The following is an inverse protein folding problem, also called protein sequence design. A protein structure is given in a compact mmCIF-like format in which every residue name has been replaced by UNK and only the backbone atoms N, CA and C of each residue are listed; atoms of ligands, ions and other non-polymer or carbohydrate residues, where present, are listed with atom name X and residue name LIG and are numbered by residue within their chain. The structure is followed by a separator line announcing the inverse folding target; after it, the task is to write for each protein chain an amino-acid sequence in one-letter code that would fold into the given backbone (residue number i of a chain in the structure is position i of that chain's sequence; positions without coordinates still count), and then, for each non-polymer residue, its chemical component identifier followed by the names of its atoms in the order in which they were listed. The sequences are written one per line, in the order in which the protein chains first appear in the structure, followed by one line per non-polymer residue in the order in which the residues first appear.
data_IF_408127471226
#
_entry.id   IF_408127471226
#
_cell.length_a   1.000
_cell.length_b   1.000
_cell.length_c   1.000
_cell.angle_alpha   90.00
_cell.angle_beta   90.00
_cell.angle_gamma   90.00
#
_symmetry.space_group_name_H-M   'P 1'
#
loop_
_entity.id
_entity.type
_entity.pdbx_description
1 polymer ?
#
# COMPACT_ATOMS: atom_id res chain seq x y z
N UNK A 1 4.15 -29.56 -2.60
CA UNK A 1 3.07 -28.86 -2.09
C UNK A 1 1.56 -29.88 -2.47
N UNK A 2 1.66 -30.63 -3.14
CA UNK A 2 0.29 -31.32 -3.66
C UNK A 2 0.15 -32.19 -1.83
N UNK A 3 0.98 -32.80 -1.84
CA UNK A 3 0.56 -34.24 -0.55
C UNK A 3 0.30 -33.23 0.77
N UNK A 4 0.97 -31.91 1.00
CA UNK A 4 0.64 -31.06 2.30
C UNK A 4 -1.08 -30.48 2.13
N UNK A 5 -1.16 -29.76 0.80
CA UNK A 5 -2.76 -29.81 0.31
C UNK A 5 -3.44 -30.97 1.06
N UNK A 6 -2.88 -32.04 0.27
CA UNK A 6 -4.16 -33.43 0.63
C UNK A 6 -4.20 -33.87 2.11
N UNK A 7 -3.00 -33.74 3.12
CA UNK A 7 -2.62 -33.96 4.59
C UNK A 7 -3.78 -33.34 5.22
N UNK A 8 -3.98 -32.08 5.04
CA UNK A 8 -4.07 -30.34 5.56
C UNK A 8 -5.65 -30.69 5.09
N UNK A 9 -6.42 -31.15 4.09
CA UNK A 9 -7.73 -31.43 4.14
C UNK A 9 -8.32 -32.51 4.66
N UNK A 10 -7.77 -33.41 4.58
CA UNK A 10 -7.75 -34.78 5.52
C UNK A 10 -8.00 -34.48 6.81
N UNK A 11 -7.06 -33.90 7.78
CA UNK A 11 -6.50 -33.06 8.59
C UNK A 11 -8.62 -32.20 9.58
N UNK A 12 -8.26 -31.48 7.89
CA UNK A 12 -9.95 -30.66 8.19
C UNK A 12 -11.33 -31.40 8.50
N UNK A 13 -11.15 -32.61 7.47
CA UNK A 13 -12.16 -33.70 7.16
C UNK A 13 -12.33 -34.70 8.92
N UNK A 14 -11.42 -34.64 9.25
CA UNK A 14 -11.62 -35.35 10.66
C UNK A 14 -12.13 -34.85 11.53
N UNK A 15 -11.87 -33.05 12.06
CA UNK A 15 -12.58 -32.59 13.11
C UNK A 15 -14.26 -32.08 12.39
N UNK A 16 -14.36 -32.59 10.74
CA UNK A 16 -15.56 -32.46 10.52
C UNK A 16 -16.65 -33.74 11.11
N UNK A 17 -15.65 -34.50 10.78
CA UNK A 17 -16.58 -36.31 11.22
C UNK A 17 -16.53 -36.05 13.30
N UNK A 18 -16.03 -35.56 13.61
CA UNK A 18 -16.37 -35.11 15.66
C UNK A 18 -17.34 -34.30 15.44
N UNK A 19 -17.19 -32.76 14.71
CA UNK A 19 -17.79 -31.71 14.68
C UNK A 19 -18.24 -31.35 13.10
N UNK A 20 -19.40 -31.93 12.87
CA UNK A 20 -20.12 -31.44 11.42
C UNK A 20 -20.55 -29.93 11.60
N UNK A 21 -20.72 -29.00 12.77
CA UNK A 21 -20.33 -27.38 12.93
C UNK A 21 -19.56 -26.56 13.30
N UNK A 22 -18.22 -27.53 13.19
CA UNK A 22 -17.11 -27.00 13.32
C UNK A 22 -16.50 -25.68 12.03
N UNK A 23 -16.17 -24.51 13.00
CA UNK A 23 -16.10 -22.84 11.87
C UNK A 23 -14.44 -23.37 12.04
N UNK A 24 -14.16 -23.52 10.97
CA UNK A 24 -12.46 -23.17 10.16
C UNK A 24 -11.88 -21.83 9.77
N UNK A 25 -11.00 -21.16 10.75
CA UNK A 25 -10.41 -20.54 10.04
C UNK A 25 -8.73 -20.81 9.56
N UNK A 26 -8.86 -20.62 8.65
CA UNK A 26 -6.88 -20.75 8.55
C UNK A 26 -6.01 -19.68 8.25
N UNK A 27 -4.91 -19.41 8.82
CA UNK A 27 -4.08 -18.29 8.98
C UNK A 27 -2.51 -18.98 7.87
N UNK A 28 -2.49 -17.46 6.86
CA UNK A 28 -1.16 -17.60 6.64
C UNK A 28 -0.37 -17.66 7.67
N UNK A 29 1.30 -17.79 7.35
CA UNK A 29 1.90 -18.05 8.40
C UNK A 29 2.90 -16.59 8.46
N UNK A 30 3.42 -16.57 9.80
CA UNK A 30 4.43 -15.00 10.18
C UNK A 30 5.31 -14.73 8.83
N UNK A 31 5.52 -13.58 8.77
CA UNK A 31 6.72 -13.78 8.09
C UNK A 31 7.94 -14.26 8.64
N UNK A 32 9.17 -14.69 8.31
CA UNK A 32 10.51 -15.49 8.19
C UNK A 32 11.97 -14.66 8.27
N UNK A 33 12.61 -14.67 9.06
CA UNK A 33 13.75 -13.52 8.63
C UNK A 33 15.07 -14.16 8.40
N UNK A 34 15.68 -13.85 7.46
CA UNK A 34 17.10 -13.99 6.78
C UNK A 34 18.08 -14.37 7.99
N UNK A 35 17.84 -13.84 9.10
CA UNK A 35 18.84 -13.43 10.01
C UNK A 35 19.12 -14.79 10.89
N UNK A 36 18.20 -15.72 11.11
CA UNK A 36 18.36 -16.68 11.40
C UNK A 36 19.16 -18.15 10.57
N UNK A 37 19.87 -18.22 11.21
CA UNK A 37 20.86 -19.77 10.41
C UNK A 37 20.52 -20.78 9.56
N UNK A 38 19.10 -21.14 10.35
CA UNK A 38 18.24 -22.24 9.81
C UNK A 38 17.45 -22.42 8.43
N UNK A 39 17.79 -20.85 7.92
CA UNK A 39 16.79 -20.71 7.24
C UNK A 39 17.84 -20.14 5.72
N UNK A 40 18.77 -20.43 5.73
CA UNK A 40 20.31 -20.35 4.94
C UNK A 40 19.88 -21.31 3.74
N UNK A 41 19.56 -22.22 4.42
CA UNK A 41 19.35 -23.71 3.31
C UNK A 41 17.72 -24.15 2.69
N UNK A 42 17.13 -22.77 2.22
CA UNK A 42 16.42 -23.09 1.68
C UNK A 42 14.60 -23.19 2.12
N UNK A 43 14.84 -22.90 3.59
CA UNK A 43 13.72 -23.39 4.38
C UNK A 43 12.37 -21.94 4.13
N UNK A 44 12.86 -21.27 3.42
CA UNK A 44 12.54 -20.13 3.12
C UNK A 44 11.03 -20.01 1.74
N UNK A 45 11.95 -20.94 0.54
CA UNK A 45 11.43 -21.20 -0.34
C UNK A 45 10.34 -22.51 0.27
N UNK A 46 10.52 -22.84 0.95
CA UNK A 46 9.40 -24.13 1.39
C UNK A 46 8.03 -23.03 2.07
N UNK A 47 8.49 -22.08 2.83
CA UNK A 47 7.67 -21.16 3.40
C UNK A 47 6.86 -20.12 2.50
N UNK A 48 7.15 -19.84 0.83
CA UNK A 48 6.53 -19.36 0.47
C UNK A 48 5.36 -20.44 -0.18
N UNK A 49 5.72 -21.63 -0.36
CA UNK A 49 4.88 -23.15 -1.14
C UNK A 49 4.18 -23.08 -0.29
N UNK A 50 4.24 -23.39 1.48
CA UNK A 50 3.32 -23.30 2.06
C UNK A 50 2.36 -22.43 2.52
N UNK A 51 2.36 -20.98 2.09
CA UNK A 51 1.77 -19.95 1.92
C UNK A 51 0.58 -19.88 0.60
N UNK A 52 1.27 -20.18 -0.49
CA UNK A 52 0.40 -20.59 -1.65
C UNK A 52 -0.62 -21.66 -1.32
N UNK A 53 0.05 -22.95 -0.37
CA UNK A 53 -0.80 -23.74 -0.41
C UNK A 53 -2.28 -23.37 0.74
N UNK A 54 -1.83 -22.84 1.90
CA UNK A 54 -2.69 -22.22 2.26
C UNK A 54 -3.69 -21.57 2.11
N UNK A 55 -3.65 -20.61 1.36
CA UNK A 55 -4.50 -19.91 0.26
C UNK A 55 -5.07 -20.91 -0.43
N UNK A 56 -4.40 -21.80 -1.35
CA UNK A 56 -5.29 -22.67 -2.01
C UNK A 56 -6.08 -23.37 -1.33
N UNK A 57 -6.05 -24.35 -0.18
CA UNK A 57 -6.97 -24.51 0.97
C UNK A 57 -7.87 -23.91 0.70
N UNK A 58 -7.56 -22.61 1.85
CA UNK A 58 -8.96 -21.95 2.23
C UNK A 58 -9.81 -21.13 0.89
N UNK A 59 -9.17 -21.43 -0.08
CA UNK A 59 -10.18 -20.92 -1.19
C UNK A 59 -10.69 -22.35 -1.59
N UNK A 60 -10.78 -23.36 -1.83
CA UNK A 60 -11.44 -24.42 -2.14
C UNK A 60 -12.24 -25.14 -1.30
N UNK A 61 -11.69 -24.92 0.00
CA UNK A 61 -12.94 -25.51 1.10
C UNK A 61 -13.79 -24.13 1.56
N UNK A 62 -13.79 -23.04 0.75
CA UNK A 62 -14.44 -21.87 1.12
C UNK A 62 -14.51 -21.60 2.84
N UNK A 63 -13.49 -21.71 3.21
CA UNK A 63 -12.76 -21.41 4.49
C UNK A 63 -12.22 -19.74 4.47
N UNK A 64 -12.52 -19.04 5.64
CA UNK A 64 -11.77 -18.06 6.11
C UNK A 64 -10.79 -17.92 5.70
N UNK A 65 -9.68 -16.97 5.23
CA UNK A 65 -8.82 -16.88 5.40
C UNK A 65 -7.91 -15.51 6.48
N UNK A 66 -7.41 -15.96 6.99
CA UNK A 66 -6.82 -14.40 8.48
C UNK A 66 -5.84 -14.37 7.80
N UNK A 67 -4.73 -13.32 7.80
CA UNK A 67 -3.62 -13.04 7.41
C UNK A 67 -2.80 -12.76 8.84
N UNK A 68 -1.68 -13.83 9.04
CA UNK A 68 -0.65 -13.26 10.00
C UNK A 68 0.87 -12.69 9.25
N UNK A 69 1.28 -13.31 8.07
CA UNK A 69 2.21 -11.97 7.67
C UNK A 69 2.11 -10.71 7.45
N UNK A 70 0.95 -10.51 6.50
CA UNK A 70 0.98 -8.49 6.71
C UNK A 70 0.93 -7.66 7.37
N UNK A 71 0.28 -7.88 9.01
CA UNK A 71 0.64 -7.43 10.13
C UNK A 71 1.88 -7.09 10.81
N UNK A 72 2.49 -7.89 10.43
CA UNK A 72 3.93 -8.30 11.28
C UNK A 72 4.97 -7.81 10.35
N UNK A 73 4.75 -7.86 9.21
CA UNK A 73 5.82 -7.68 8.20
C UNK A 73 6.37 -6.29 8.28
N UNK A 74 5.94 -4.51 8.72
CA UNK A 74 6.07 -3.33 9.01
C UNK A 74 7.26 -3.09 10.18
N UNK A 75 7.25 -4.95 11.38
CA UNK A 75 7.80 -4.42 11.94
C UNK A 75 9.38 -5.78 12.06
N UNK A 76 10.14 -5.93 12.03
CA UNK A 76 11.04 -6.82 11.83
C UNK A 76 12.01 -7.18 13.23
N UNK A 77 11.64 -6.08 13.98
CA UNK A 77 12.10 -6.28 15.43
C UNK A 77 11.00 -7.25 16.14
N UNK A 78 10.24 -7.03 16.06
CA UNK A 78 9.10 -8.02 16.03
C UNK A 78 9.43 -9.92 16.63
N UNK A 79 9.90 -10.14 15.81
CA UNK A 79 10.90 -11.43 15.50
C UNK A 79 11.96 -11.48 15.24
N UNK A 80 12.64 -11.60 17.24
CA UNK A 80 13.62 -11.66 17.56
C UNK A 80 14.92 -13.04 17.29
N UNK A 81 14.05 -14.25 17.54
CA UNK A 81 14.71 -15.31 16.36
C UNK A 81 14.07 -15.36 15.46
N UNK A 82 13.62 -14.35 14.71
CA UNK A 82 13.46 -14.56 13.03
C UNK A 82 12.30 -15.59 13.06
N UNK A 83 11.48 -16.09 13.54
CA UNK A 83 10.72 -17.22 13.61
C UNK A 83 9.45 -16.29 14.66
N UNK A 84 9.52 -16.36 15.79
CA UNK A 84 8.67 -15.97 17.07
C UNK A 84 7.97 -14.85 17.29
N UNK A 85 6.93 -14.33 17.32
CA UNK A 85 6.62 -13.27 17.45
C UNK A 85 6.52 -12.78 18.91
N UNK A 86 7.23 -11.68 19.74
CA UNK A 86 7.10 -11.09 20.58
C UNK A 86 5.92 -11.08 21.13
N UNK A 87 5.55 -10.36 22.47
CA UNK A 87 4.69 -9.50 22.72
C UNK A 87 3.68 -9.02 22.05
N UNK A 88 4.79 -7.99 21.85
CA UNK A 88 3.71 -7.05 20.88
C UNK A 88 3.20 -7.60 19.81
N UNK A 89 4.05 -8.32 18.43
CA UNK A 89 3.67 -8.94 17.79
C UNK A 89 1.99 -10.04 18.31
N UNK A 90 2.33 -10.78 19.55
CA UNK A 90 1.30 -11.50 19.57
C UNK A 90 0.00 -10.68 19.65
N UNK A 91 0.49 -9.60 20.21
CA UNK A 91 -1.30 -8.32 20.55
C UNK A 91 -1.87 -8.14 19.08
N UNK A 92 -0.70 -8.18 18.32
CA UNK A 92 -1.15 -7.79 16.54
C UNK A 92 -1.45 -9.05 16.15
N UNK A 93 -1.35 -10.12 16.94
CA UNK A 93 -1.73 -11.48 15.70
C UNK A 93 -3.29 -11.78 16.57
N UNK A 94 -3.55 -11.76 18.11
CA UNK A 94 -4.68 -11.75 18.47
C UNK A 94 -5.69 -10.70 17.94
N UNK A 95 -5.13 -9.50 17.77
CA UNK A 95 -6.19 -8.17 17.11
C UNK A 95 -6.72 -9.02 15.73
N UNK A 96 -5.68 -9.22 14.64
CA UNK A 96 -6.23 -9.89 13.53
C UNK A 96 -7.27 -11.30 14.11
N UNK A 97 -6.89 -12.14 14.85
CA UNK A 97 -7.32 -13.38 14.93
C UNK A 97 -9.24 -13.02 15.37
N UNK A 98 -9.21 -12.12 16.69
CA UNK A 98 -10.06 -11.32 16.78
C UNK A 98 -11.39 -10.98 15.70
N UNK A 99 -10.53 -9.94 15.09
CA UNK A 99 -11.35 -9.64 13.97
C UNK A 99 -11.65 -10.58 12.70
N UNK A 100 -11.18 -11.57 12.49
CA UNK A 100 -11.58 -12.91 11.97
C UNK A 100 -12.81 -13.59 12.56
N UNK A 101 -12.83 -13.33 13.94
CA UNK A 101 -13.70 -14.47 14.69
C UNK A 101 -15.20 -13.30 14.65
N UNK A 102 -14.69 -11.92 14.99
CA UNK A 102 -16.35 -11.46 15.16
C UNK A 102 -16.18 -10.64 13.70
N UNK A 103 -15.38 -10.49 12.83
CA UNK A 103 -16.13 -9.40 11.94
C UNK A 103 -15.80 -7.95 12.02
N UNK A 104 -15.47 -7.75 13.33
CA UNK A 104 -15.42 -6.35 13.75
C UNK A 104 -13.81 -5.82 13.20
N UNK A 105 -13.74 -4.91 12.06
CA UNK A 105 -12.38 -4.15 11.42
C UNK A 105 -12.82 -2.94 11.64
N UNK A 106 -13.04 -2.14 12.74
CA UNK A 106 -13.12 -0.90 13.28
C UNK A 106 -13.79 -0.34 12.40
N UNK A 107 -15.14 -0.72 11.68
CA UNK A 107 -16.50 0.20 10.80
C UNK A 107 -15.55 0.82 9.16
N UNK A 108 -15.99 1.72 8.76
CA UNK A 108 -15.90 2.11 7.16
C UNK A 108 -14.22 2.75 7.27
N UNK A 109 -13.81 2.11 6.25
CA UNK A 109 -12.07 2.52 5.98
C UNK A 109 -11.99 2.61 4.44
N UNK A 110 -11.25 3.63 3.99
CA UNK A 110 -10.96 3.14 2.25
C UNK A 110 -9.23 4.15 2.50
N UNK A 111 -8.76 4.00 1.42
CA UNK A 111 -7.81 4.78 1.19
C UNK A 111 -7.60 5.99 1.35
N UNK A 112 -6.59 6.33 1.81
CA UNK A 112 -6.09 7.96 1.60
C UNK A 112 -5.79 8.97 0.62
N UNK A 113 -5.88 8.11 -0.95
CA UNK A 113 -6.35 8.61 -1.75
C UNK A 113 -7.85 9.09 -2.22
N UNK A 114 -8.35 8.36 -1.56
CA UNK A 114 -9.74 9.13 -1.39
C UNK A 114 -10.09 10.69 -0.35
N UNK A 115 -9.92 11.83 -0.97
CA UNK A 115 -9.58 12.71 -0.27
C UNK A 115 -10.25 14.06 -1.20
N UNK A 116 -10.54 14.92 -0.73
CA UNK A 116 -11.45 16.36 -1.25
C UNK A 116 -10.56 16.54 -2.34
N UNK A 117 -10.81 17.12 -3.36
CA UNK A 117 -10.26 17.81 -5.00
C UNK A 117 -9.90 16.55 -5.51
N UNK A 118 -10.14 14.84 -5.24
CA UNK A 118 -9.75 14.11 -6.09
C UNK A 118 -10.14 13.93 -7.76
N UNK A 119 -9.24 13.71 -8.38
CA UNK A 119 -10.17 13.18 -9.78
C UNK A 119 -10.37 11.81 -9.70
N UNK A 120 -11.11 11.24 -10.42
CA UNK A 120 -11.49 9.50 -10.60
C UNK A 120 -12.09 9.82 -12.47
N UNK A 121 -11.33 8.41 -13.04
CA UNK A 121 -10.95 7.84 -14.46
C UNK A 121 -12.35 8.36 -14.46
N UNK A 122 -12.59 9.36 -16.18
CA UNK A 122 -14.03 9.19 -17.01
C UNK A 122 -13.83 7.92 -17.72
N UNK A 123 -14.84 7.63 -18.35
CA UNK A 123 -15.11 6.97 -19.59
C UNK A 123 -14.83 5.85 -19.18
N UNK A 124 -14.49 5.45 -18.11
CA UNK A 124 -14.10 4.07 -17.30
C UNK A 124 -15.31 3.55 -16.22
N UNK A 125 -15.31 2.29 -16.11
CA UNK A 125 -16.14 1.55 -15.04
C UNK A 125 -15.22 1.53 -13.92
N UNK A 126 -16.26 2.34 -12.73
CA UNK A 126 -15.26 2.92 -11.38
C UNK A 126 -15.44 2.24 -10.47
N UNK A 127 -14.31 1.56 -9.94
CA UNK A 127 -14.45 0.84 -8.61
C UNK A 127 -13.94 1.55 -7.53
N UNK A 128 -14.63 1.87 -6.53
CA UNK A 128 -14.66 1.99 -5.31
C UNK A 128 -14.82 1.29 -4.32
N UNK A 129 -13.92 1.26 -3.53
CA UNK A 129 -13.61 -0.15 -2.42
C UNK A 129 -13.30 0.56 -0.63
N UNK A 130 -12.91 -0.73 0.10
CA UNK A 130 -12.18 -0.37 1.23
C UNK A 130 -12.77 -1.58 1.98
N UNK A 131 -12.45 -1.01 3.23
CA UNK A 131 -12.99 -2.14 4.24
C UNK A 131 -13.82 -1.32 5.04
N UNK A 132 -14.88 -2.40 5.86
CA UNK A 132 -15.98 -2.08 7.20
C UNK A 132 -16.21 -3.44 7.60
N UNK A 133 -17.01 -3.70 8.98
CA UNK A 133 -17.42 -4.62 9.36
C UNK A 133 -18.03 -6.18 8.43
N UNK A 134 -17.58 -6.88 8.88
CA UNK A 134 -18.39 -8.45 8.17
C UNK A 134 -19.75 -7.93 7.73
N UNK A 135 -20.08 -8.51 6.68
CA UNK A 135 -21.89 -8.66 6.98
C UNK A 135 -22.25 -6.85 6.92
N UNK A 136 -21.78 -5.94 6.97
CA UNK A 136 -22.26 -4.77 7.22
C UNK A 136 -22.51 -3.80 5.60
N UNK A 137 -23.80 -3.52 5.64
CA UNK A 137 -24.33 -2.85 3.91
C UNK A 137 -23.61 -1.36 3.73
N UNK A 138 -22.82 -1.62 2.71
CA UNK A 138 -21.92 -0.26 2.75
C UNK A 138 -23.04 0.34 0.83
N UNK A 139 -22.87 1.42 1.14
CA UNK A 139 -23.62 2.44 0.01
C UNK A 139 -22.95 3.65 -0.70
N UNK A 140 -22.35 3.60 -1.67
CA UNK A 140 -21.65 4.70 -2.72
C UNK A 140 -22.68 5.13 -3.56
N UNK A 141 -22.20 6.70 -3.26
CA UNK A 141 -23.57 7.57 -4.24
C UNK A 141 -22.27 8.48 -4.77
N UNK A 142 -22.32 9.15 -5.97
CA UNK A 142 -22.09 9.89 -6.98
C UNK A 142 -22.64 10.42 -8.04
N UNK A 143 -22.72 11.96 -8.44
CA UNK A 143 -23.29 11.50 -9.85
C UNK A 143 -24.64 11.24 -10.03
N UNK A 144 -25.54 11.32 -9.14
CA UNK A 144 -26.80 10.46 -9.14
C UNK A 144 -26.72 8.91 -9.08
N UNK A 145 -25.90 8.68 -9.34
CA UNK A 145 -25.70 6.71 -9.44
C UNK A 145 -25.52 6.69 -7.77
N UNK A 146 -26.17 5.44 -6.98
CA UNK A 146 -26.26 4.90 -6.32
C UNK A 146 -26.00 3.41 -6.28
N UNK A 147 -25.11 3.05 -5.47
CA UNK A 147 -24.57 1.42 -5.53
C UNK A 147 -24.48 0.99 -4.21
N UNK A 148 -24.76 -0.20 -4.11
CA UNK A 148 -24.95 -1.10 -2.58
C UNK A 148 -23.88 -2.34 -2.69
N UNK A 149 -23.25 -2.23 -1.94
CA UNK A 149 -22.35 -4.07 -1.56
C UNK A 149 -22.49 -4.28 -0.23
N UNK A 150 -22.21 -5.43 -0.01
CA UNK A 150 -22.20 -6.17 1.47
C UNK A 150 -20.58 -6.46 1.76
N UNK A 151 -19.49 -5.90 2.78
CA UNK A 151 -18.40 -6.41 3.04
C UNK A 151 -18.37 -7.77 3.41
N UNK A 152 -17.73 -8.87 2.90
CA UNK A 152 -16.98 -9.75 3.15
C UNK A 152 -16.65 -10.11 4.38
N UNK A 153 -16.45 -11.41 4.88
CA UNK A 153 -16.41 -12.11 5.69
C UNK A 153 -14.79 -11.33 6.41
N UNK A 154 -14.02 -11.08 5.42
CA UNK A 154 -12.80 -9.87 6.03
C UNK A 154 -12.92 -8.69 5.54
N UNK A 155 -13.96 -8.22 6.03
CA UNK A 155 -14.30 -6.39 6.03
C UNK A 155 -13.58 -5.82 5.04
N UNK A 156 -13.62 -6.68 3.76
CA UNK A 156 -12.98 -5.87 1.98
C UNK A 156 -14.48 -6.06 1.58
N UNK A 157 -14.74 -4.61 0.92
CA UNK A 157 -15.94 -4.61 -0.28
C UNK A 157 -15.67 -3.66 -1.32
N UNK A 158 -16.33 -3.79 -2.28
CA UNK A 158 -16.34 -3.23 -3.88
C UNK A 158 -17.66 -3.15 -4.18
N UNK A 159 -17.82 -1.97 -5.05
CA UNK A 159 -18.72 -1.32 -6.04
C UNK A 159 -18.16 -0.76 -7.20
N UNK A 160 -18.74 -1.06 -8.48
CA UNK A 160 -18.47 -0.73 -9.67
C UNK A 160 -19.71 0.33 -9.92
N UNK A 161 -19.38 1.60 -10.32
CA UNK A 161 -20.27 2.46 -10.71
C UNK A 161 -19.72 2.27 -12.38
N UNK A 162 -21.01 3.24 -12.93
CA UNK A 162 -21.08 3.21 -14.25
C UNK A 162 -19.67 4.19 -15.09
N UNK A 163 -19.66 4.74 -15.98
CA UNK A 163 -18.56 5.40 -16.00
C UNK A 163 -18.93 6.70 -16.23
N UNK A 164 -18.23 7.96 -15.41
CA UNK A 164 -18.66 8.86 -15.24
C UNK A 164 -18.02 9.69 -16.66
N UNK A 165 -18.51 10.77 -17.04
CA UNK A 165 -18.17 12.03 -18.11
C UNK A 165 -17.55 13.09 -17.40
N UNK A 166 -16.11 13.50 -18.18
CA UNK A 166 -15.33 14.33 -18.10
C UNK A 166 -16.39 15.54 -17.36
N UNK A 167 -15.95 15.92 -15.94
CA UNK A 167 -16.48 17.21 -15.47
C UNK A 167 -16.73 17.03 -13.90
N UNK A 168 -17.61 17.59 -13.27
CA UNK A 168 -17.85 17.89 -12.26
C UNK A 168 -17.89 19.51 -11.96
N UNK A 169 -17.96 19.90 -10.19
CA UNK A 169 -17.32 18.99 -9.14
C UNK A 169 -18.58 17.78 -8.99
N UNK A 170 -18.24 16.84 -8.36
CA UNK A 170 -18.92 16.03 -7.72
C UNK A 170 -18.48 15.80 -6.45
N UNK A 171 -19.60 15.32 -5.61
CA UNK A 171 -19.45 14.49 -3.99
C UNK A 171 -19.32 13.31 -4.06
N UNK A 172 -18.67 12.63 -3.77
CA UNK A 172 -18.92 11.10 -3.58
C UNK A 172 -18.83 10.86 -1.66
N UNK A 173 -19.80 10.23 -1.53
CA UNK A 173 -20.55 9.43 -0.62
C UNK A 173 -20.60 8.51 -0.06
N UNK A 174 -19.65 7.87 0.76
CA UNK A 174 -20.06 6.34 1.12
C UNK A 174 -20.14 6.45 2.33
N UNK A 175 -21.35 5.42 2.88
CA UNK A 175 -21.90 4.92 3.81
C UNK A 175 -21.93 3.50 4.19
N UNK A 176 -21.82 3.00 5.51
CA UNK A 176 -21.75 1.66 6.22
C UNK A 176 -22.05 2.20 7.53
N UNK A 177 -23.18 1.34 7.98
CA UNK A 177 -24.33 1.60 9.23
C UNK A 177 -24.17 2.79 9.94
N UNK A 178 -23.63 3.46 10.76
CA UNK A 178 -23.90 5.00 11.29
C UNK A 178 -22.59 5.94 10.67
N UNK A 179 -21.42 5.29 10.21
CA UNK A 179 -20.74 6.10 9.45
C UNK A 179 -20.51 6.38 7.76
N UNK A 180 -20.58 7.62 7.81
CA UNK A 180 -20.28 8.40 6.49
C UNK A 180 -18.72 9.04 6.20
N UNK A 181 -18.25 8.33 4.85
CA UNK A 181 -17.08 9.21 4.32
C UNK A 181 -18.04 10.22 3.52
N UNK A 182 -17.36 12.04 3.26
CA UNK A 182 -17.92 12.30 2.04
C UNK A 182 -16.64 13.39 1.44
N UNK A 183 -16.58 12.98 0.14
CA UNK A 183 -15.34 13.82 -0.62
C UNK A 183 -16.02 14.75 -1.36
N UNK A 184 -15.57 15.90 -1.34
CA UNK A 184 -16.26 17.24 -1.96
C UNK A 184 -14.97 17.65 -3.58
N UNK A 185 -15.82 18.33 -4.17
CA UNK A 185 -14.87 18.68 -5.15
C UNK A 185 -14.16 17.93 -6.12
N UNK A 186 -14.85 16.70 -5.80
CA UNK A 186 -14.41 16.02 -6.97
C UNK A 186 -14.56 15.76 -8.45
N UNK A 187 -13.60 15.50 -9.12
CA UNK A 187 -13.86 15.86 -10.81
C UNK A 187 -13.74 14.74 -11.20
N UNK A 188 -13.99 14.05 -12.97
CA UNK A 188 -14.44 13.43 -13.39
C UNK A 188 -13.22 13.14 -14.44
N UNK A 189 -12.05 13.08 -15.08
CA UNK A 189 -10.89 13.29 -16.10
C UNK A 189 -10.28 12.29 -16.58
N UNK A 190 -8.82 12.64 -16.60
CA UNK A 190 -7.60 11.72 -16.90
C UNK A 190 -7.05 11.28 -15.82
N UNK A 191 -6.27 10.43 -15.23
CA UNK A 191 -5.95 10.28 -14.03
C UNK A 191 -4.26 9.45 -14.46
N UNK A 192 -3.57 9.96 -14.07
CA UNK A 192 -2.08 9.42 -14.18
C UNK A 192 -1.06 9.71 -13.20
N UNK A 193 -0.72 8.55 -13.37
CA UNK A 193 0.74 8.14 -12.05
C UNK A 193 1.52 8.75 -12.86
N UNK A 194 2.56 9.31 -12.23
CA UNK A 194 4.01 10.28 -12.78
C UNK A 194 5.18 9.51 -11.72
N UNK A 195 5.54 8.03 -12.14
CA UNK A 195 6.29 7.26 -11.29
C UNK A 195 7.69 7.69 -12.07
N UNK A 196 8.51 7.15 -11.09
CA UNK A 196 10.17 7.25 -11.02
C UNK A 196 11.31 7.66 -9.98
N UNK A 197 12.56 7.95 -11.06
CA UNK A 197 13.40 8.84 -9.84
C UNK A 197 13.48 10.17 -10.39
N UNK A 198 15.08 10.28 -10.06
CA UNK A 198 15.21 11.84 -10.05
C UNK A 198 15.15 12.93 -10.45
N UNK A 199 14.48 12.36 -12.37
CA UNK A 199 14.01 13.08 -13.24
C UNK A 199 12.61 13.45 -13.18
N UNK A 200 11.85 12.51 -12.75
CA UNK A 200 10.55 12.63 -12.49
C UNK A 200 10.20 13.59 -11.01
N UNK A 201 10.86 12.95 -9.95
CA UNK A 201 11.13 13.86 -8.30
C UNK A 201 11.50 15.50 -9.71
N UNK A 202 11.98 15.59 -10.47
CA UNK A 202 12.69 17.02 -10.19
C UNK A 202 11.61 18.16 -10.19
N UNK A 203 11.93 19.15 -9.00
CA UNK A 203 10.49 20.00 -8.75
C UNK A 203 10.84 21.25 -10.16
N UNK A 204 9.17 21.74 -9.95
CA UNK A 204 9.01 22.80 -11.29
C UNK A 204 9.77 24.13 -10.80
N UNK A 205 10.30 24.46 -9.23
CA UNK A 205 10.78 25.40 -9.03
C UNK A 205 12.58 25.26 -9.55
N UNK A 206 12.83 24.34 -9.56
CA UNK A 206 14.19 24.05 -10.10
C UNK A 206 14.77 24.15 -11.69
N UNK A 207 12.71 23.85 -12.56
CA UNK A 207 13.54 24.17 -13.76
C UNK A 207 13.59 25.77 -14.35
N UNK A 208 14.56 24.95 -15.30
CA UNK A 208 14.77 26.76 -15.97
C UNK A 208 13.42 27.82 -16.45
N UNK A 209 12.64 27.26 -16.67
CA UNK A 209 11.30 28.20 -16.51
C UNK A 209 10.47 28.18 -15.31
N UNK A 210 10.93 27.44 -14.51
CA UNK A 210 10.25 27.53 -13.13
C UNK A 210 9.87 28.89 -12.68
N UNK A 211 10.30 29.71 -12.34
CA UNK A 211 10.13 31.12 -12.10
C UNK A 211 9.31 32.24 -12.69
N UNK A 212 9.44 31.78 -14.38
CA UNK A 212 7.99 32.62 -15.33
C UNK A 212 6.63 31.61 -15.19
N UNK A 213 6.74 30.27 -15.26
CA UNK A 213 5.45 29.60 -14.77
C UNK A 213 4.91 29.07 -13.80
N UNK A 214 5.61 28.99 -12.91
CA UNK A 214 5.23 28.82 -11.50
C UNK A 214 3.92 30.45 -10.85
N UNK A 215 4.34 30.94 -11.48
CA UNK A 215 2.67 32.45 -11.28
C UNK A 215 1.51 32.38 -11.75
N UNK A 216 1.75 31.51 -12.93
CA UNK A 216 0.80 31.24 -14.04
C UNK A 216 0.15 29.95 -13.63
N UNK A 217 0.61 29.28 -12.66
CA UNK A 217 0.54 27.56 -12.64
C UNK A 217 -1.45 27.26 -12.55
N UNK A 218 -1.99 28.59 -11.69
CA UNK A 218 -3.58 28.16 -11.34
C UNK A 218 -4.46 27.78 -12.06
N UNK A 219 -4.93 26.68 -12.01
CA UNK A 219 -5.65 26.12 -13.21
C UNK A 219 -6.58 25.13 -12.12
N UNK A 220 -7.86 25.47 -12.08
CA UNK A 220 -9.00 24.30 -11.26
C UNK A 220 -8.96 23.05 -11.58
N UNK A 221 -8.74 23.08 -13.51
CA UNK A 221 -8.99 21.58 -13.88
C UNK A 221 -7.82 20.70 -14.14
N UNK A 222 -6.69 21.09 -13.15
CA UNK A 222 -5.65 20.33 -12.65
C UNK A 222 -5.43 20.02 -11.39
N UNK A 223 -5.67 18.95 -10.81
CA UNK A 223 -5.28 18.28 -9.26
C UNK A 223 -4.12 17.65 -9.15
N UNK A 224 -3.19 17.26 -8.65
CA UNK A 224 -2.02 17.51 -7.97
C UNK A 224 -1.78 16.63 -6.42
N UNK A 225 -2.16 15.26 -6.67
CA UNK A 225 -1.42 14.30 -5.10
C UNK A 225 -0.11 13.97 -5.39
N UNK A 226 0.74 14.24 -4.50
CA UNK A 226 2.47 14.35 -4.20
C UNK A 226 2.57 13.50 -3.09
N UNK A 227 3.20 12.93 -3.33
CA UNK A 227 3.54 11.55 -2.38
C UNK A 227 5.50 12.24 -2.31
N UNK A 228 5.56 12.45 -0.94
CA UNK A 228 6.53 13.24 -0.53
C UNK A 228 7.49 12.19 0.28
N UNK A 229 8.54 11.76 -0.14
CA UNK A 229 9.26 11.58 0.67
C UNK A 229 9.28 12.12 2.19
N UNK A 230 9.32 11.23 3.29
CA UNK A 230 9.79 11.95 4.74
C UNK A 230 11.61 11.99 5.28
N UNK A 231 12.33 11.33 4.19
CA UNK A 231 13.69 11.46 4.92
C UNK A 231 14.04 12.32 3.45
N UNK A 232 14.94 13.07 3.33
CA UNK A 232 16.08 13.72 2.72
C UNK A 232 17.18 12.95 1.90
N UNK A 233 16.71 12.60 0.76
CA UNK A 233 18.00 11.71 -0.24
C UNK A 233 19.19 11.93 0.01
N UNK A 234 19.85 13.69 -0.01
CA UNK A 234 21.30 13.61 0.19
C UNK A 234 21.79 13.85 1.59
N UNK A 235 20.70 13.53 2.95
CA UNK A 235 21.23 13.11 4.07
C UNK A 235 21.85 12.26 4.25
N UNK A 236 22.93 12.41 5.23
CA UNK A 236 23.87 11.10 5.35
C UNK A 236 23.38 10.86 6.59
N UNK A 237 22.52 11.42 7.73
CA UNK A 237 22.38 10.76 8.94
C UNK A 237 20.82 11.21 8.68
N UNK A 238 19.31 10.50 9.38
CA UNK A 238 18.26 11.23 9.62
C UNK A 238 17.93 11.27 10.68
N UNK A 239 16.92 12.08 10.90
CA UNK A 239 16.44 12.16 12.37
C UNK A 239 15.61 10.68 13.13
N UNK A 240 15.11 10.58 14.29
CA UNK A 240 15.04 9.81 14.90
C UNK A 240 13.63 9.35 14.58
N UNK A 241 12.92 10.06 14.46
CA UNK A 241 11.25 10.46 14.15
C UNK A 241 11.31 9.50 12.76
N UNK A 242 11.90 10.15 11.56
CA UNK A 242 12.44 9.20 10.46
C UNK A 242 12.36 7.98 10.47
N UNK A 243 13.50 7.31 10.89
CA UNK A 243 14.58 6.42 11.26
C UNK A 243 13.31 5.29 11.81
N UNK A 244 12.53 5.72 12.87
CA UNK A 244 11.34 5.47 13.03
C UNK A 244 9.68 4.79 12.27
N UNK A 245 9.59 6.26 11.29
CA UNK A 245 8.57 6.01 10.17
C UNK A 245 8.96 5.04 9.31
N UNK A 246 10.68 4.84 9.29
CA UNK A 246 11.07 3.94 7.76
C UNK A 246 10.82 2.57 8.20
N UNK A 247 10.86 2.31 9.80
CA UNK A 247 11.09 1.13 10.33
C UNK A 247 9.59 0.78 10.37
N UNK A 248 8.38 1.17 10.39
CA UNK A 248 7.16 0.95 10.10
C UNK A 248 6.92 0.87 8.88
N UNK A 249 7.47 0.88 7.53
CA UNK A 249 7.17 1.32 6.02
C UNK A 249 6.41 2.71 5.73
N UNK A 250 6.37 3.76 6.72
CA UNK A 250 5.54 4.79 6.65
C UNK A 250 7.17 5.62 5.88
N UNK A 251 7.01 5.34 4.59
CA UNK A 251 8.10 6.01 3.69
C UNK A 251 7.16 7.53 3.05
N UNK A 252 5.99 7.84 2.92
CA UNK A 252 6.05 9.05 2.63
C UNK A 252 5.06 9.65 3.51
N UNK A 253 4.86 10.82 3.63
CA UNK A 253 4.25 12.06 4.06
C UNK A 253 2.78 11.93 3.88
N UNK A 254 2.10 12.48 4.79
CA UNK A 254 0.24 12.45 4.42
C UNK A 254 0.39 13.04 3.22
N UNK A 255 -0.58 12.67 2.15
CA UNK A 255 -0.85 13.39 0.85
C UNK A 255 -2.30 13.33 0.65
N UNK A 256 -2.60 14.66 0.14
CA UNK A 256 -3.28 14.68 0.05
C UNK A 256 -4.26 15.33 -1.55
N UNK A 257 -5.01 15.52 -2.33
CA UNK A 257 -5.22 16.18 -3.66
C UNK A 257 -5.88 17.40 -2.98
N UNK A 258 -4.88 18.32 -4.32
CA UNK A 258 -4.89 19.51 -4.32
C UNK A 258 -5.22 20.20 -5.79
N UNK A 259 -5.79 21.42 -5.78
CA UNK A 259 -5.78 22.07 -6.74
C UNK A 259 -4.66 22.85 -7.23
N UNK A 260 -4.51 22.54 -8.64
CA UNK A 260 -2.97 23.13 -9.00
C UNK A 260 -3.07 24.69 -8.82
N UNK A 261 -2.21 25.19 -8.08
CA UNK A 261 -2.10 26.99 -7.82
C UNK A 261 -0.36 27.00 -7.82
N UNK A 262 0.09 28.27 -8.34
CA UNK A 262 1.19 28.76 -7.78
C UNK A 262 1.81 28.29 -6.21
N UNK A 263 1.30 28.00 -5.45
CA UNK A 263 1.57 27.33 -4.31
C UNK A 263 2.00 26.16 -4.43
N UNK A 264 0.98 25.62 -5.08
CA UNK A 264 0.75 23.63 -5.08
C UNK A 264 2.01 23.26 -6.14
N UNK A 265 1.84 24.16 -7.50
CA UNK A 265 2.87 23.10 -8.43
C UNK A 265 4.16 23.97 -8.70
N UNK A 266 5.05 24.44 -7.56
CA UNK A 266 6.25 25.29 -7.33
C UNK A 266 7.39 23.80 -6.76
N UNK A 267 6.32 22.94 -6.02
CA UNK A 267 6.77 21.66 -5.44
C UNK A 267 6.84 20.59 -5.81
N UNK A 268 5.70 20.19 -6.88
CA UNK A 268 5.51 19.36 -7.70
C UNK A 268 6.56 18.67 -8.99
N UNK A 269 6.54 17.73 -9.35
CA UNK A 269 7.02 17.34 -10.44
C UNK A 269 7.12 18.32 -11.80
N UNK A 270 8.13 18.49 -12.34
CA UNK A 270 8.03 19.96 -13.85
C UNK A 270 7.78 18.83 -14.71
N UNK A 271 8.28 17.62 -15.14
CA UNK A 271 7.36 16.38 -15.73
C UNK A 271 5.84 16.22 -16.18
N UNK A 272 5.81 15.90 -14.52
CA UNK A 272 4.37 15.83 -14.80
C UNK A 272 3.62 17.07 -14.50
N UNK A 273 3.75 18.36 -14.26
CA UNK A 273 3.15 19.28 -14.79
C UNK A 273 2.81 19.74 -15.79
N UNK A 274 4.12 19.53 -16.25
CA UNK A 274 4.43 20.33 -17.98
C UNK A 274 3.17 18.80 -18.97
N UNK A 275 3.22 17.91 -18.69
CA UNK A 275 2.88 16.50 -19.36
C UNK A 275 1.18 17.09 -19.02
N UNK A 276 0.54 17.03 -17.58
CA UNK A 276 -0.98 17.37 -17.31
C UNK A 276 -1.44 18.70 -17.63
N UNK A 277 -0.83 19.62 -17.90
CA UNK A 277 -0.64 20.80 -18.69
C UNK A 277 -0.82 20.97 -20.30
N UNK A 278 -0.20 20.10 -20.42
CA UNK A 278 -0.41 19.82 -21.92
C UNK A 278 -1.57 18.77 -22.37
N UNK A 279 -1.90 17.90 -21.89
CA UNK A 279 -3.15 17.23 -21.77
C UNK A 279 -4.19 17.63 -21.49
N UNK A 280 -4.45 19.09 -20.29
CA UNK A 280 -5.75 19.50 -20.08
C UNK A 280 -5.89 20.24 -21.17
N UNK A 281 -4.67 21.31 -21.43
CA UNK A 281 -4.93 22.04 -22.92
C UNK A 281 -5.44 21.60 -24.00
N UNK A 282 -5.17 20.46 -24.45
CA UNK A 282 -5.78 19.75 -25.77
C UNK A 282 -6.32 18.57 -25.31
N UNK A 283 -7.00 18.70 -24.63
CA UNK A 283 -8.39 17.61 -24.06
C UNK A 283 -9.34 18.55 -23.62
N UNK A 284 -9.09 19.38 -23.27
CA UNK A 284 -10.11 19.95 -22.29
C UNK A 284 -10.89 19.24 -20.92
N UNK A 285 -10.73 18.42 -20.73
CA UNK A 285 -10.82 17.99 -19.67
C UNK A 285 -10.55 17.72 -18.46
N UNK A 286 -10.63 17.19 -16.49
CA UNK A 286 -9.69 17.31 -15.86
C UNK A 286 -8.73 16.67 -15.79
N UNK A 287 -7.48 16.82 -15.15
CA UNK A 287 -6.29 16.33 -15.48
C UNK A 287 -5.98 15.93 -13.90
N UNK A 288 -5.72 14.98 -12.93
CA UNK A 288 -5.27 14.23 -11.60
C UNK A 288 -3.66 13.72 -12.41
N UNK A 289 -2.98 14.42 -11.40
CA UNK A 289 -1.41 13.82 -11.43
C UNK A 289 -1.22 13.44 -10.31
N UNK A 290 -0.93 11.95 -10.04
CA UNK A 290 -0.38 11.38 -9.12
C UNK A 290 1.13 11.42 -9.55
N UNK A 291 1.91 11.95 -8.07
CA UNK A 291 3.38 11.78 -8.53
C UNK A 291 4.11 10.81 -7.35
N UNK A 292 4.18 9.86 -7.64
CA UNK A 292 5.61 9.10 -6.66
C UNK A 292 6.79 8.79 -7.49
N UNK A 293 7.45 9.50 -6.71
CA UNK A 293 9.39 9.23 -7.47
C UNK A 293 10.39 9.99 -6.65
N UNK A 294 11.09 8.80 -6.21
CA UNK A 294 11.91 8.91 -5.14
C UNK A 294 13.71 9.23 -6.16
N UNK A 295 14.09 10.14 -5.78
CA UNK A 295 15.47 10.05 -6.48
C UNK A 295 16.63 8.96 -6.04
N UNK A 296 17.06 8.04 -6.36
CA UNK A 296 18.02 7.00 -6.91
C UNK A 296 17.56 5.80 -5.87
N UNK A 297 15.95 5.64 -6.38
CA UNK A 297 15.65 4.55 -5.94
C UNK A 297 15.87 3.39 -7.18
N UNK A 298 16.29 2.25 -6.93
CA UNK A 298 16.86 0.78 -7.26
C UNK A 298 15.15 0.49 -8.38
N UNK A 299 15.83 0.02 -9.53
CA UNK A 299 14.58 -0.98 -9.60
C UNK A 299 13.29 -1.53 -9.29
N UNK A 300 14.17 -2.56 -8.19
CA UNK A 300 13.31 -3.69 -7.19
C UNK A 300 12.37 -2.53 -6.18
N UNK A 301 12.93 -1.53 -5.79
CA UNK A 301 11.67 -0.73 -5.35
C UNK A 301 10.18 -0.18 -5.61
N UNK A 302 10.15 -0.83 -6.98
CA UNK A 302 9.31 -0.34 -7.59
C UNK A 302 8.14 -2.01 -8.05
N UNK A 303 8.90 -2.54 -7.67
CA UNK A 303 8.36 -4.06 -7.72
C UNK A 303 7.40 -4.15 -6.32
N UNK A 304 5.82 -4.83 -6.58
CA UNK A 304 5.55 -4.87 -5.36
C UNK A 304 6.03 -6.53 -4.38
N UNK A 305 6.11 -6.16 -3.41
CA UNK A 305 6.57 -7.41 -2.58
C UNK A 305 6.44 -8.80 -2.71
N UNK A 306 4.99 -8.71 -3.38
CA UNK A 306 4.46 -10.26 -3.31
C UNK A 306 5.12 -11.22 -4.58
N UNK A 307 5.11 -10.02 -5.26
CA UNK A 307 5.83 -10.45 -6.43
C UNK A 307 7.43 -10.98 -6.43
N UNK A 308 8.14 -9.82 -5.57
CA UNK A 308 9.54 -10.54 -5.54
C UNK A 308 9.40 -11.34 -4.44
N UNK A 309 8.59 -11.99 -3.25
CA UNK A 309 8.55 -12.90 -2.92
C UNK A 309 8.79 -14.35 -3.50
N UNK A 310 7.25 -14.23 -4.45
CA UNK A 310 7.22 -15.88 -5.47
C UNK A 310 7.88 -15.83 -6.39
N UNK A 311 8.24 -14.81 -7.35
CA UNK A 311 9.39 -14.67 -8.63
C UNK A 311 10.24 -14.67 -8.13
N UNK A 312 10.86 -13.66 -7.36
CA UNK A 312 11.95 -13.51 -7.41
C UNK A 312 12.95 -13.03 -5.44
N UNK A 313 12.64 -14.41 -5.04
CA UNK A 313 12.96 -14.45 -3.44
C UNK A 313 14.31 -14.46 -3.47
N UNK A 314 15.32 -14.35 -4.52
CA UNK A 314 16.43 -13.97 -4.33
C UNK A 314 16.99 -12.93 -4.06
N UNK A 315 16.04 -11.56 -4.66
CA UNK A 315 16.53 -10.18 -4.21
C UNK A 315 16.09 -10.18 -2.90
N UNK A 316 14.83 -10.46 -2.53
CA UNK A 316 14.72 -10.24 -0.85
C UNK A 316 15.92 -11.03 -0.09
N UNK A 317 15.98 -12.13 -0.90
CA UNK A 317 16.58 -12.59 0.35
C UNK A 317 18.49 -12.70 0.46
N UNK A 318 19.00 -11.62 -0.48
CA UNK A 318 20.34 -11.51 -0.74
C UNK A 318 20.37 -10.10 -0.01
N UNK A 319 19.05 -8.99 -0.08
CA UNK A 319 18.59 -7.82 0.48
C UNK A 319 18.69 -8.19 2.64
N UNK A 320 18.17 -9.08 2.64
CA UNK A 320 18.27 -9.20 4.15
C UNK A 320 19.52 -9.61 4.62
N UNK A 321 20.36 -9.66 3.93
CA UNK A 321 22.09 -10.43 4.11
C UNK A 321 23.11 -9.04 3.88
N UNK A 322 22.38 -8.13 3.21
CA UNK A 322 23.05 -6.84 2.45
C UNK A 322 23.77 -7.08 1.36
N UNK A 323 23.96 -8.24 0.87
CA UNK A 323 24.61 -8.61 -0.34
C UNK A 323 24.90 -7.73 -1.42
N UNK A 324 23.32 -7.41 -1.92
CA UNK A 324 23.36 -6.62 -3.00
C UNK A 324 23.18 -4.68 -3.14
N UNK A 325 23.38 -4.89 -1.42
CA UNK A 325 23.07 -3.09 -1.55
C UNK A 325 24.30 -2.75 -1.45
N UNK A 326 24.75 -1.23 -2.24
CA UNK A 326 25.67 -0.11 -2.40
C UNK A 326 26.39 -0.26 -1.21
N UNK A 327 28.07 -0.15 -1.37
CA UNK A 327 28.50 0.53 0.03
C UNK A 327 27.79 1.51 1.08
N UNK A 328 27.97 2.74 0.02
CA UNK A 328 27.52 3.80 0.60
C UNK A 328 26.12 3.75 1.21
N UNK A 329 25.06 2.63 1.02
CA UNK A 329 24.12 2.92 1.42
C UNK A 329 23.79 2.12 2.60
N UNK A 330 25.22 0.72 2.92
CA UNK A 330 25.54 0.33 3.99
C UNK A 330 26.39 0.97 4.86
N UNK A 331 27.32 1.64 4.35
CA UNK A 331 27.41 3.03 5.20
C UNK A 331 26.53 4.09 6.54
N UNK A 332 25.32 4.27 5.21
CA UNK A 332 24.40 5.12 6.02
C UNK A 332 23.79 4.16 6.50
N UNK A 333 23.29 2.99 6.59
CA UNK A 333 22.15 2.16 7.50
C UNK A 333 23.01 2.17 8.70
N UNK A 334 24.10 1.50 8.86
CA UNK A 334 25.23 1.23 9.82
C UNK A 334 25.08 2.61 10.69
N UNK A 335 25.39 3.84 10.44
CA UNK A 335 25.26 5.06 10.99
C UNK A 335 23.91 5.27 11.63
N UNK A 336 22.95 4.87 10.88
CA UNK A 336 21.37 5.36 11.54
C UNK A 336 21.44 4.20 12.65
N UNK A 337 21.56 3.12 12.47
CA UNK A 337 21.35 2.39 13.60
C UNK A 337 21.99 2.59 14.79
N UNK A 338 22.84 3.08 14.79
CA UNK A 338 23.22 3.89 16.40
C UNK A 338 22.46 4.51 16.87
N UNK A 339 21.62 5.30 15.99
CA UNK A 339 20.76 6.16 16.35
C UNK A 339 19.44 5.85 17.00
N UNK A 340 19.39 4.70 16.36
CA UNK A 340 17.74 4.05 16.44
C UNK A 340 17.70 3.21 17.94
N UNK A 341 16.33 2.99 18.15
CA UNK A 341 16.20 2.30 19.37
C UNK A 341 15.81 0.50 18.66
N UNK A 342 15.91 0.42 17.54
CA UNK A 342 15.81 -0.61 16.64
C UNK A 342 17.26 -1.68 16.40
N UNK A 343 17.05 -2.96 16.74
CA UNK A 343 18.77 -3.96 16.14
C UNK A 343 18.60 -3.41 14.72
N UNK A 344 17.78 -2.92 14.18
CA UNK A 344 17.57 -3.28 12.75
C UNK A 344 17.09 -1.97 12.27
N UNK A 345 17.73 -1.45 11.13
CA UNK A 345 17.58 -0.18 10.86
C UNK A 345 16.81 -0.50 9.30
N UNK A 346 15.66 -0.52 8.55
CA UNK A 346 15.42 0.16 7.36
C UNK A 346 16.05 0.86 6.20
N UNK A 347 16.35 0.69 5.22
CA UNK A 347 16.56 1.77 4.33
C UNK A 347 15.20 2.34 3.46
N UNK A 348 15.17 3.04 3.21
CA UNK A 348 14.38 3.61 2.37
C UNK A 348 14.53 3.62 0.68
N UNK A 349 15.41 2.49 0.58
CA UNK A 349 15.59 1.62 -0.98
C UNK A 349 15.23 0.60 -1.38
N UNK A 350 14.82 -0.33 0.13
CA UNK A 350 14.22 -1.72 0.19
C UNK A 350 13.46 -1.61 -0.69
N UNK A 351 13.88 -3.08 -1.56
CA UNK A 351 12.90 -3.35 -2.41
C UNK A 351 11.61 -3.04 -2.20
N UNK A 352 10.24 -3.22 -3.28
CA UNK A 352 8.80 -3.03 -2.72
C UNK A 352 8.02 -2.04 -2.43
N UNK A 353 8.50 -1.30 -1.38
CA UNK A 353 7.89 -0.82 -0.33
C UNK A 353 7.67 0.84 -1.28
N UNK A 354 8.18 1.07 -2.19
CA UNK A 354 7.72 2.29 -2.97
C UNK A 354 6.50 2.65 -3.91
N UNK A 355 5.65 1.22 -3.74
CA UNK A 355 4.64 0.85 -4.61
C UNK A 355 3.48 0.51 -3.20
N UNK A 356 3.86 -0.28 -2.56
CA UNK A 356 2.87 -0.62 -1.10
C UNK A 356 2.65 0.37 0.02
N UNK A 357 3.38 1.86 -0.10
CA UNK A 357 2.99 2.84 0.55
C UNK A 357 2.12 3.89 0.23
#
# INVERSE_FOLDING_TARGET
RDEFIGDYRSLMQSFREVNPKVRFLLARMTPLSDRHWRFESGTRDWHAEIQLAIECIAKAEGVQLIDFHEPLYPYPYILEDAVHPNAEGAAILAKTVYEGITGDFGGLQVSEMYSDNMVLQHNQPLTIHGKANAGEKVTVKIAGQKKKTVAASNGKWSVVLEPLKAGGPYTLSIEAGKQELKYNNVLAGEVWLCSGQSNMEFYLSWSATGKRDIPQAANDQIRLYDMKARWRTNAVEWEASVLDSLNHLQYFTDASWTVCSPETAGQFSAIAYYFGKMLQDSLKVPVGLICNAIGGSPAEAWVDRRTLEYEFPAILRNWTKNDFIQDWVRGRAALNVKKSSYKFQRHPYEPCYLYES
#
